data_IF_150411320129
#
_entry.id   IF_150411320129
#
_cell.length_a   1.000
_cell.length_b   1.000
_cell.length_c   1.000
_cell.angle_alpha   90.00
_cell.angle_beta   90.00
_cell.angle_gamma   90.00
#
_symmetry.space_group_name_H-M   'P 1'
#
loop_
_entity.id
_entity.type
_entity.pdbx_description
1 polymer ?
#
# COMPACT_ATOMS: atom_id res chain seq x y z
N UNK A 1 20.09 0.60 20.39
CA UNK A 1 19.32 1.78 19.92
C UNK A 1 18.44 1.12 18.61
N UNK A 2 16.52 1.48 18.89
CA UNK A 2 16.32 0.94 17.77
C UNK A 2 16.82 1.64 16.28
N UNK A 3 16.53 0.45 15.13
CA UNK A 3 17.28 0.81 13.95
C UNK A 3 16.78 2.10 13.26
N UNK A 4 15.43 2.68 13.29
CA UNK A 4 14.96 3.95 13.24
C UNK A 4 15.12 4.84 13.46
N UNK A 5 15.69 5.01 14.62
CA UNK A 5 16.48 6.30 15.17
C UNK A 5 17.92 6.33 14.83
N UNK A 6 18.61 5.19 14.41
CA UNK A 6 19.72 5.71 13.99
C UNK A 6 19.42 6.57 12.54
N UNK A 7 18.64 5.74 11.42
CA UNK A 7 18.38 6.53 10.12
C UNK A 7 17.63 7.31 10.47
N UNK A 8 16.60 7.90 11.08
CA UNK A 8 15.65 9.54 11.48
C UNK A 8 16.12 9.93 13.16
N UNK A 9 17.28 10.20 13.55
CA UNK A 9 17.13 10.76 14.95
C UNK A 9 16.11 11.70 15.55
N UNK A 10 15.20 11.95 14.36
CA UNK A 10 14.35 13.20 14.82
C UNK A 10 12.87 12.63 15.12
N UNK A 11 12.93 11.53 14.59
CA UNK A 11 11.58 11.04 14.34
C UNK A 11 10.88 10.56 15.71
N UNK A 12 9.77 11.25 16.48
CA UNK A 12 9.29 10.78 17.57
C UNK A 12 7.67 10.02 16.60
N UNK A 13 7.89 8.78 17.25
CA UNK A 13 6.12 7.79 16.95
C UNK A 13 6.32 7.53 18.58
N UNK A 14 4.78 7.83 18.74
CA UNK A 14 3.99 7.15 20.25
C UNK A 14 3.58 5.70 19.21
N UNK A 15 4.53 4.21 19.49
CA UNK A 15 4.25 3.06 18.76
C UNK A 15 2.62 2.41 19.46
N UNK A 16 2.75 2.59 20.68
CA UNK A 16 1.32 2.08 21.64
C UNK A 16 0.10 2.24 21.20
N UNK A 17 0.25 3.98 20.94
CA UNK A 17 -1.21 4.77 20.12
C UNK A 17 -1.42 4.50 18.85
N UNK A 18 0.13 3.96 17.90
CA UNK A 18 0.04 3.77 16.45
C UNK A 18 -0.40 2.18 16.64
N UNK A 19 0.11 1.63 17.48
CA UNK A 19 -0.76 -0.26 17.27
C UNK A 19 -1.99 -0.18 17.60
N UNK A 20 -2.81 0.87 18.76
CA UNK A 20 -4.08 0.48 18.84
C UNK A 20 -4.68 1.13 18.07
N UNK A 21 -4.43 1.89 16.86
CA UNK A 21 -4.83 2.95 15.95
C UNK A 21 -5.21 1.94 14.85
N UNK A 22 -4.31 1.18 14.50
CA UNK A 22 -4.05 0.35 13.63
C UNK A 22 -4.94 -0.52 13.34
N UNK A 23 -5.31 -1.32 14.96
CA UNK A 23 -6.14 -2.42 15.19
C UNK A 23 -7.73 -2.11 14.75
N UNK A 24 -7.49 -1.03 15.48
CA UNK A 24 -9.09 -0.54 14.88
C UNK A 24 -9.53 -0.61 13.54
N UNK A 25 -8.18 -0.05 12.68
CA UNK A 25 -8.30 0.02 11.02
C UNK A 25 -8.31 -1.34 10.26
N UNK A 26 -7.80 -2.36 10.92
CA UNK A 26 -7.73 -4.15 10.69
C UNK A 26 -9.06 -4.61 10.80
N UNK A 27 -9.77 -4.44 11.68
CA UNK A 27 -11.35 -4.55 11.56
C UNK A 27 -12.01 -4.20 10.99
N UNK A 28 -12.12 -3.17 10.29
CA UNK A 28 -12.92 -2.18 9.36
C UNK A 28 -12.75 -2.71 8.62
N UNK A 29 -11.29 -3.20 8.00
CA UNK A 29 -10.81 -3.17 6.70
C UNK A 29 -10.94 -5.13 6.39
N UNK A 30 -10.98 -5.72 7.49
CA UNK A 30 -10.57 -7.79 7.24
C UNK A 30 -11.82 -7.88 6.35
N UNK A 31 -12.80 -7.46 6.58
CA UNK A 31 -14.05 -7.90 5.61
C UNK A 31 -13.29 -7.67 3.87
N UNK A 32 -12.63 -7.01 3.54
CA UNK A 32 -12.55 -6.59 2.35
C UNK A 32 -11.11 -6.87 1.63
N UNK A 33 -10.25 -7.49 3.03
CA UNK A 33 -9.08 -8.23 2.37
C UNK A 33 -9.92 -9.80 2.06
N UNK A 34 -8.80 -9.90 0.90
CA UNK A 34 -9.73 -11.28 0.16
C UNK A 34 -7.82 -11.75 -0.96
N UNK A 35 -8.21 -12.92 -1.34
CA UNK A 35 -6.70 -12.98 -2.57
C UNK A 35 -7.42 -12.37 -3.94
N UNK A 36 -6.63 -11.26 -4.51
CA UNK A 36 -6.81 -10.89 -5.33
C UNK A 36 -6.76 -11.46 -6.61
N UNK A 37 -5.87 -11.94 -7.03
CA UNK A 37 -5.13 -12.67 -8.16
C UNK A 37 -6.38 -13.99 -8.20
N UNK A 38 -6.84 -14.69 -7.37
CA UNK A 38 -7.60 -15.28 -7.97
C UNK A 38 -9.26 -15.08 -7.93
N UNK A 39 -9.42 -13.91 -7.40
CA UNK A 39 -11.02 -12.75 -7.63
C UNK A 39 -10.78 -12.46 -8.99
N UNK A 40 -9.43 -11.77 -9.35
CA UNK A 40 -9.61 -10.92 -10.53
C UNK A 40 -9.27 -12.10 -11.78
N UNK A 41 -8.82 -13.59 -12.04
CA UNK A 41 -8.76 -14.46 -12.67
C UNK A 41 -9.65 -15.31 -12.97
N UNK A 42 -10.62 -15.11 -11.76
CA UNK A 42 -12.04 -15.47 -11.92
C UNK A 42 -13.07 -14.46 -12.64
N UNK A 43 -12.59 -13.42 -12.36
CA UNK A 43 -13.89 -12.25 -12.95
C UNK A 43 -13.42 -12.17 -14.60
N UNK A 44 -11.91 -12.41 -14.75
CA UNK A 44 -11.88 -12.58 -16.53
C UNK A 44 -12.13 -13.99 -16.84
N UNK A 45 -12.19 -15.21 -16.14
CA UNK A 45 -12.92 -15.88 -17.30
C UNK A 45 -14.55 -15.82 -16.92
N UNK A 46 -14.84 -15.26 -16.66
CA UNK A 46 -16.05 -14.78 -16.69
C UNK A 46 -16.71 -13.74 -17.51
N UNK A 47 -15.45 -13.15 -18.26
CA UNK A 47 -16.51 -12.25 -19.35
C UNK A 47 -16.46 -11.20 -18.73
N UNK A 48 -15.93 -10.63 -17.28
CA UNK A 48 -15.91 -9.56 -17.10
C UNK A 48 -15.08 -8.26 -17.41
N UNK A 49 -15.34 -7.00 -17.54
CA UNK A 49 -14.72 -5.91 -17.89
C UNK A 49 -13.82 -5.23 -16.84
N UNK A 50 -12.88 -5.33 -16.82
CA UNK A 50 -11.80 -4.50 -15.88
C UNK A 50 -11.32 -3.48 -15.91
N UNK A 51 -11.78 -2.22 -15.26
CA UNK A 51 -10.89 -1.01 -15.40
C UNK A 51 -9.35 -0.78 -14.59
N UNK A 52 -8.53 -0.18 -14.93
CA UNK A 52 -7.58 -0.21 -14.45
C UNK A 52 -7.24 1.00 -14.11
N UNK A 53 -7.71 1.33 -13.08
CA UNK A 53 -6.99 3.20 -12.70
C UNK A 53 -5.73 3.02 -12.44
N UNK A 54 -4.48 3.54 -13.26
CA UNK A 54 -3.68 3.98 -12.72
C UNK A 54 -3.33 5.25 -12.05
N UNK A 55 -2.29 5.07 -10.65
CA UNK A 55 -1.69 6.32 -9.89
C UNK A 55 -0.63 6.74 -10.04
N UNK A 56 -0.55 8.15 -9.89
CA UNK A 56 0.63 9.29 -10.47
C UNK A 56 0.78 9.30 -12.27
N UNK A 57 2.14 9.17 -12.98
CA UNK A 57 1.93 9.14 -14.12
C UNK A 57 3.17 8.55 -14.67
N UNK A 58 3.48 9.10 -15.98
CA UNK A 58 4.87 7.61 -16.15
C UNK A 58 6.17 8.59 -16.09
N UNK A 59 5.96 9.85 -15.94
CA UNK A 59 7.21 10.79 -15.49
C UNK A 59 7.70 10.55 -14.42
N UNK A 60 6.77 9.72 -13.20
CA UNK A 60 7.39 9.71 -11.95
C UNK A 60 7.42 7.84 -12.15
N UNK A 61 7.61 7.15 -12.74
CA UNK A 61 7.91 5.97 -13.29
C UNK A 61 9.44 5.92 -11.92
N UNK A 62 9.39 4.51 -11.38
CA UNK A 62 10.98 4.47 -10.63
C UNK A 62 12.31 4.16 -11.74
N UNK A 63 11.98 3.26 -12.89
CA UNK A 63 12.66 2.93 -13.47
C UNK A 63 13.18 4.45 -15.00
N UNK A 64 11.64 4.02 -15.08
CA UNK A 64 11.68 5.38 -16.79
C UNK A 64 11.24 6.89 -16.46
N UNK A 65 10.99 7.66 -15.15
CA UNK A 65 10.88 8.66 -15.00
C UNK A 65 11.97 9.79 -14.71
N UNK A 66 11.74 10.61 -14.38
CA UNK A 66 13.08 11.61 -14.02
C UNK A 66 13.89 11.28 -12.80
N UNK A 67 14.26 10.10 -12.75
CA UNK A 67 15.16 10.00 -11.53
C UNK A 67 16.00 11.12 -10.99
N UNK A 68 16.29 11.66 -9.78
CA UNK A 68 15.80 10.88 -8.71
C UNK A 68 14.35 11.38 -8.56
N UNK A 69 13.90 12.22 -9.15
CA UNK A 69 12.55 13.12 -8.59
C UNK A 69 11.38 12.28 -9.50
N UNK A 70 10.63 11.17 -8.71
CA UNK A 70 10.03 10.27 -9.30
C UNK A 70 8.94 10.21 -7.91
#
# INVERSE_FOLDING_TARGET
>A
VATHLRLFPSINVDVEAELTRYRDYAEKVRPYVKDTICFLHTALRNGKTILVEGANAAMLDIDFGTYPYV
#
